data_IF_869629753889
#
_entry.id   IF_869629753889
#
_cell.length_a   1.000
_cell.length_b   1.000
_cell.length_c   1.000
_cell.angle_alpha   90.00
_cell.angle_beta   90.00
_cell.angle_gamma   90.00
#
_symmetry.space_group_name_H-M   'P 1'
#
loop_
_entity.id
_entity.type
_entity.pdbx_description
1 polymer ?
#
# COMPACT_ATOMS: atom_id res chain seq x y z
N UNK A 1 2.16 -27.79 -7.69
CA UNK A 1 3.21 -27.40 -6.84
C UNK A 1 3.19 -25.61 -7.29
N UNK A 2 3.02 -24.87 -6.10
CA UNK A 2 3.26 -23.56 -5.78
C UNK A 2 4.02 -22.77 -6.95
N UNK A 3 3.80 -21.95 -7.43
CA UNK A 3 4.56 -21.36 -8.71
C UNK A 3 5.51 -20.63 -7.35
N UNK A 4 6.82 -20.43 -7.74
CA UNK A 4 7.59 -19.45 -6.78
C UNK A 4 7.43 -18.06 -7.55
N UNK A 5 7.74 -17.26 -5.88
CA UNK A 5 7.43 -15.85 -6.52
C UNK A 5 7.71 -15.05 -7.40
N UNK A 6 8.99 -14.96 -7.72
CA UNK A 6 9.66 -14.32 -8.62
C UNK A 6 9.26 -14.22 -9.92
N UNK A 7 8.30 -15.59 -10.67
CA UNK A 7 8.31 -16.58 -11.48
C UNK A 7 6.80 -15.32 -11.53
N UNK A 8 5.59 -15.15 -10.60
CA UNK A 8 4.44 -14.52 -10.53
C UNK A 8 4.86 -13.08 -10.41
N UNK A 9 5.97 -12.72 -10.56
CA UNK A 9 6.38 -10.96 -10.23
C UNK A 9 6.73 -10.99 -11.86
N UNK A 10 7.57 -11.83 -12.72
CA UNK A 10 8.18 -11.77 -13.63
C UNK A 10 6.96 -11.69 -14.95
N UNK A 11 6.25 -13.00 -14.50
CA UNK A 11 4.94 -12.54 -15.22
C UNK A 11 4.05 -11.41 -15.30
N UNK A 12 3.42 -10.93 -13.96
CA UNK A 12 2.84 -9.45 -13.91
C UNK A 12 3.49 -8.75 -14.41
N UNK A 13 5.12 -8.69 -14.77
CA UNK A 13 5.60 -7.38 -15.31
C UNK A 13 5.68 -7.82 -16.95
N UNK A 14 5.83 -8.61 -17.15
CA UNK A 14 5.55 -9.39 -18.29
C UNK A 14 4.29 -9.00 -19.06
N UNK A 15 3.43 -9.35 -18.19
CA UNK A 15 2.04 -8.96 -18.57
C UNK A 15 1.29 -7.71 -18.95
N UNK A 16 1.76 -6.35 -18.32
CA UNK A 16 1.70 -4.96 -18.32
C UNK A 16 2.84 -4.87 -19.04
N UNK A 17 3.88 -5.56 -19.78
CA UNK A 17 4.43 -5.03 -20.81
C UNK A 17 4.16 -5.72 -22.23
N UNK A 18 3.39 -6.91 -22.59
CA UNK A 18 3.33 -7.06 -23.49
C UNK A 18 1.73 -6.55 -23.67
N UNK A 19 0.97 -6.06 -22.06
CA UNK A 19 -0.25 -5.08 -22.47
C UNK A 19 0.21 -3.97 -22.95
N UNK A 20 1.24 -3.07 -22.41
CA UNK A 20 1.60 -1.78 -23.21
C UNK A 20 1.56 -1.97 -24.58
N UNK A 21 2.68 -2.92 -25.17
CA UNK A 21 3.17 -3.20 -27.05
C UNK A 21 1.67 -3.26 -27.73
N UNK A 22 0.87 -3.60 -26.76
CA UNK A 22 -0.25 -4.45 -28.13
C UNK A 22 -1.30 -2.88 -27.94
N UNK A 23 -1.04 -2.05 -26.98
CA UNK A 23 -1.76 -0.99 -26.63
C UNK A 23 -1.27 -0.13 -28.00
N UNK A 24 -0.09 -0.36 -28.12
CA UNK A 24 1.02 1.12 -28.94
C UNK A 24 1.00 -0.11 -30.23
N UNK A 25 0.77 -0.95 -30.54
CA UNK A 25 0.60 -1.16 -32.08
C UNK A 25 -0.65 -1.23 -32.28
N UNK A 26 -2.04 -0.58 -31.45
CA UNK A 26 -3.67 -0.52 -31.99
C UNK A 26 -3.46 1.02 -32.47
N UNK A 27 -2.79 1.79 -31.52
CA UNK A 27 -2.46 3.07 -31.89
C UNK A 27 -1.63 3.10 -33.28
N UNK A 28 -0.45 2.88 -33.39
CA UNK A 28 0.20 2.92 -34.72
C UNK A 28 -0.41 2.47 -36.10
N UNK A 29 -1.55 1.37 -35.64
CA UNK A 29 -2.25 1.11 -36.46
C UNK A 29 -3.27 1.88 -37.11
N UNK A 30 -3.60 2.90 -36.54
CA UNK A 30 -4.40 4.09 -36.47
C UNK A 30 -6.25 3.83 -35.84
N UNK A 31 -5.91 2.18 -35.49
CA UNK A 31 -7.49 1.45 -34.58
C UNK A 31 -7.68 2.41 -33.78
N UNK A 32 -6.95 2.94 -32.83
CA UNK A 32 -7.68 3.69 -31.90
C UNK A 32 -8.14 5.45 -32.32
N UNK A 33 -7.99 5.73 -33.06
CA UNK A 33 -8.89 6.78 -33.78
C UNK A 33 -10.08 6.85 -33.46
N UNK A 34 -11.16 5.93 -33.52
CA UNK A 34 -12.19 6.37 -33.33
C UNK A 34 -12.97 5.92 -31.66
N UNK A 35 -13.10 7.19 -31.52
CA UNK A 35 -13.36 7.39 -30.05
C UNK A 35 -14.73 6.31 -28.93
N UNK A 36 -15.62 6.09 -29.75
CA UNK A 36 -16.41 5.89 -29.70
C UNK A 36 -16.62 3.99 -29.73
N UNK A 37 -15.26 3.67 -31.17
CA UNK A 37 -14.63 2.39 -30.94
C UNK A 37 -14.30 1.68 -29.43
N UNK A 38 -13.37 2.87 -29.06
CA UNK A 38 -12.59 2.80 -27.85
C UNK A 38 -13.00 2.54 -26.54
N UNK A 39 -14.12 2.96 -26.70
CA UNK A 39 -15.35 3.19 -25.42
C UNK A 39 -16.00 1.91 -25.31
N UNK A 40 -16.39 1.26 -26.14
CA UNK A 40 -17.24 0.00 -26.46
C UNK A 40 -16.46 -0.77 -26.27
N UNK A 41 -15.32 -1.09 -27.29
CA UNK A 41 -14.34 -2.31 -26.96
C UNK A 41 -13.87 -2.47 -25.78
N UNK A 42 -13.38 -1.29 -25.14
CA UNK A 42 -12.72 -1.69 -23.64
C UNK A 42 -13.64 -1.99 -22.52
N UNK A 43 -15.01 -1.45 -22.53
CA UNK A 43 -16.45 -2.10 -22.02
C UNK A 43 -16.34 -3.38 -22.20
N UNK A 44 -16.38 -3.71 -23.32
CA UNK A 44 -16.82 -5.42 -23.58
C UNK A 44 -15.65 -6.22 -23.46
N UNK A 45 -14.28 -6.04 -23.42
CA UNK A 45 -13.06 -6.51 -23.29
C UNK A 45 -13.18 -7.05 -21.72
N UNK A 46 -13.58 -5.36 -20.53
CA UNK A 46 -13.53 -5.90 -19.73
C UNK A 46 -14.05 -6.72 -18.91
N UNK A 47 -15.77 -6.85 -19.66
CA UNK A 47 -17.13 -7.26 -19.21
C UNK A 47 -16.40 -9.38 -19.77
N UNK A 48 -15.69 -9.20 -20.98
CA UNK A 48 -15.66 -10.16 -21.52
C UNK A 48 -14.55 -11.25 -20.60
N UNK A 49 -13.62 -10.29 -20.28
CA UNK A 49 -12.53 -10.61 -19.15
C UNK A 49 -13.06 -11.09 -17.47
N UNK A 50 -13.72 -10.49 -17.06
CA UNK A 50 -14.76 -10.32 -16.07
C UNK A 50 -15.11 -12.02 -16.32
N UNK A 51 -15.99 -12.37 -16.91
CA UNK A 51 -17.16 -13.58 -16.98
C UNK A 51 -15.78 -14.56 -16.77
N UNK A 52 -15.11 -14.52 -17.88
CA UNK A 52 -13.67 -15.63 -18.32
C UNK A 52 -13.14 -16.22 -16.78
N UNK A 53 -13.13 -15.15 -16.55
CA UNK A 53 -11.91 -15.08 -15.06
C UNK A 53 -13.07 -15.89 -13.89
N UNK A 54 -14.59 -16.06 -13.83
CA UNK A 54 -15.08 -16.92 -13.32
C UNK A 54 -15.25 -18.13 -13.72
N UNK A 55 -15.45 -18.70 -15.16
CA UNK A 55 -15.67 -19.50 -15.82
C UNK A 55 -14.44 -20.53 -15.16
N UNK A 56 -13.43 -20.28 -15.51
CA UNK A 56 -12.14 -20.49 -15.19
C UNK A 56 -11.90 -21.65 -14.10
N UNK A 57 -11.39 -23.14 -14.39
CA UNK A 57 -11.07 -23.80 -13.19
C UNK A 57 -9.72 -23.69 -12.64
N UNK A 58 -10.01 -24.09 -11.05
CA UNK A 58 -8.86 -23.58 -10.38
C UNK A 58 -7.53 -24.35 -11.25
N UNK A 59 -7.00 -25.05 -11.73
CA UNK A 59 -6.06 -25.14 -11.95
C UNK A 59 -5.34 -24.43 -13.73
N UNK A 60 -6.78 -24.16 -14.26
CA UNK A 60 -6.31 -23.37 -15.43
C UNK A 60 -6.06 -21.73 -15.09
N UNK A 61 -6.80 -21.31 -13.79
CA UNK A 61 -6.39 -19.88 -13.04
C UNK A 61 -5.02 -19.42 -12.67
N UNK A 62 -4.30 -20.07 -12.91
CA UNK A 62 -2.85 -19.95 -12.33
C UNK A 62 -2.00 -19.53 -13.81
N UNK A 63 -2.40 -20.75 -14.81
CA UNK A 63 -1.50 -20.16 -16.22
C UNK A 63 -2.39 -18.97 -16.92
N UNK A 64 -3.41 -18.76 -16.76
CA UNK A 64 -3.67 -17.54 -17.56
C UNK A 64 -4.20 -16.19 -16.72
N UNK A 65 -3.79 -15.75 -15.85
CA UNK A 65 -4.30 -14.86 -14.47
C UNK A 65 -3.64 -13.80 -15.36
N UNK A 66 -2.38 -14.03 -15.93
CA UNK A 66 -1.46 -12.45 -16.13
C UNK A 66 -1.92 -12.48 -17.23
N UNK A 67 -2.60 -13.29 -18.44
CA UNK A 67 -3.03 -12.69 -20.17
C UNK A 67 -4.22 -11.95 -19.46
N UNK A 68 -5.42 -12.81 -18.58
CA UNK A 68 -6.84 -11.73 -17.85
C UNK A 68 -5.74 -10.63 -17.41
N UNK A 69 -5.48 -10.45 -16.40
CA UNK A 69 -4.74 -9.62 -16.01
C UNK A 69 -4.54 -7.96 -16.96
N UNK A 70 -3.26 -8.84 -17.78
CA UNK A 70 -2.89 -7.70 -19.18
C UNK A 70 -4.65 -7.23 -20.32
N UNK A 71 -5.12 -8.63 -20.67
CA UNK A 71 -6.61 -7.61 -21.11
C UNK A 71 -7.21 -6.66 -20.51
N UNK A 72 -7.78 -6.69 -18.95
CA UNK A 72 -8.38 -6.03 -18.28
C UNK A 72 -7.91 -5.28 -18.40
N UNK A 73 -6.87 -4.91 -17.88
CA UNK A 73 -5.64 -3.79 -17.75
C UNK A 73 -6.22 -3.36 -19.26
N UNK A 74 -5.80 -3.41 -20.57
CA UNK A 74 -5.94 -2.84 -21.96
C UNK A 74 -7.44 -2.35 -21.68
N UNK A 75 -8.19 -3.02 -22.22
CA UNK A 75 -10.05 -2.66 -21.86
C UNK A 75 -10.36 -1.39 -20.84
N UNK A 76 -9.60 -1.25 -19.73
CA UNK A 76 -9.62 -0.23 -18.97
C UNK A 76 -9.16 0.77 -19.45
N UNK A 77 -7.77 0.76 -19.76
CA UNK A 77 -7.28 1.93 -20.84
C UNK A 77 -7.80 2.82 -22.11
N UNK A 78 -8.28 1.73 -23.09
CA UNK A 78 -9.16 1.48 -23.90
C UNK A 78 -10.20 2.55 -23.88
N UNK A 79 -11.22 1.73 -22.36
CA UNK A 79 -12.27 2.54 -21.51
C UNK A 79 -11.79 4.17 -21.35
N UNK A 80 -10.91 4.42 -20.48
CA UNK A 80 -10.64 5.68 -20.18
C UNK A 80 -10.19 6.45 -21.46
N UNK A 81 -9.56 6.21 -22.21
CA UNK A 81 -9.01 6.67 -22.97
C UNK A 81 -10.50 7.48 -24.15
N UNK A 82 -11.43 6.15 -24.74
CA UNK A 82 -12.49 7.02 -24.97
C UNK A 82 -13.79 8.04 -24.23
N UNK A 83 -13.48 7.61 -22.75
CA UNK A 83 -14.37 8.48 -22.41
C UNK A 83 -13.77 9.50 -21.82
N UNK A 84 -12.65 9.77 -21.94
CA UNK A 84 -11.84 11.12 -21.72
C UNK A 84 -11.95 11.95 -23.06
N UNK A 85 -11.92 11.43 -24.25
CA UNK A 85 -11.71 11.80 -25.72
C UNK A 85 -13.55 12.27 -26.01
N UNK A 86 -14.37 11.32 -25.66
CA UNK A 86 -15.74 11.52 -26.01
C UNK A 86 -16.09 12.27 -24.82
N UNK A 87 -16.08 12.44 -23.70
CA UNK A 87 -17.11 13.52 -22.68
C UNK A 87 -15.88 14.86 -21.90
N UNK A 88 -14.67 14.54 -22.35
CA UNK A 88 -13.99 15.60 -21.74
C UNK A 88 -14.27 15.73 -20.87
N UNK A 89 -14.12 14.82 -19.55
CA UNK A 89 -14.22 15.40 -18.15
C UNK A 89 -13.59 16.13 -17.51
N UNK A 90 -13.85 16.73 -16.78
CA UNK A 90 -12.87 17.38 -15.26
C UNK A 90 -12.82 16.23 -14.81
N UNK A 91 -10.96 16.46 -15.01
CA UNK A 91 -10.14 15.52 -13.77
C UNK A 91 -10.10 14.94 -12.33
N UNK A 92 -11.26 15.32 -11.76
CA UNK A 92 -12.15 15.24 -10.87
C UNK A 92 -13.20 13.88 -11.06
N UNK A 93 -13.49 14.73 -11.95
CA UNK A 93 -15.21 13.38 -12.85
C UNK A 93 -14.35 11.89 -12.96
N UNK A 94 -12.90 12.18 -13.88
CA UNK A 94 -12.22 10.94 -14.33
C UNK A 94 -11.33 10.35 -13.09
N UNK A 95 -10.95 11.15 -11.69
CA UNK A 95 -10.32 9.89 -10.98
C UNK A 95 -12.26 9.33 -10.16
N UNK A 96 -13.07 9.67 -9.97
CA UNK A 96 -14.16 9.15 -9.37
C UNK A 96 -14.38 8.18 -10.04
N UNK A 97 -13.75 8.13 -11.65
CA UNK A 97 -14.40 6.83 -12.65
C UNK A 97 -13.55 5.60 -12.14
N UNK A 98 -12.47 6.07 -12.10
CA UNK A 98 -10.99 5.00 -11.65
C UNK A 98 -11.28 4.81 -10.20
N UNK A 99 -12.02 5.34 -9.52
CA UNK A 99 -12.22 4.50 -8.02
C UNK A 99 -13.51 3.82 -8.41
N UNK A 100 -14.22 4.15 -9.04
CA UNK A 100 -15.77 2.91 -8.94
C UNK A 100 -15.14 1.87 -9.90
N UNK A 101 -14.32 2.29 -11.11
CA UNK A 101 -13.53 0.83 -11.35
C UNK A 101 -12.96 -0.29 -10.86
N UNK A 102 -11.77 0.37 -9.86
CA UNK A 102 -11.24 -0.31 -9.06
C UNK A 102 -11.59 -1.25 -7.75
N UNK A 103 -13.15 -0.44 -7.39
CA UNK A 103 -14.25 -1.15 -6.48
C UNK A 103 -14.61 -2.19 -6.74
N UNK A 104 -15.30 -2.03 -8.15
CA UNK A 104 -15.51 -2.84 -9.17
C UNK A 104 -14.79 -4.27 -9.23
N UNK A 105 -13.38 -4.27 -9.68
CA UNK A 105 -12.54 -5.01 -10.60
C UNK A 105 -12.27 -5.91 -8.82
N UNK A 106 -12.13 -5.17 -7.52
CA UNK A 106 -11.99 -5.99 -5.95
C UNK A 106 -13.21 -6.90 -6.12
N UNK A 107 -14.09 -6.74 -6.21
CA UNK A 107 -15.39 -7.66 -6.15
C UNK A 107 -15.68 -8.24 -7.24
N UNK A 108 -15.54 -8.24 -8.18
CA UNK A 108 -16.18 -8.80 -9.48
C UNK A 108 -14.99 -9.60 -10.29
N UNK A 109 -13.96 -9.29 -10.18
CA UNK A 109 -12.64 -9.84 -11.10
C UNK A 109 -12.07 -10.96 -10.22
N UNK A 110 -12.30 -12.60 -10.46
CA UNK A 110 -11.53 -13.11 -9.74
C UNK A 110 -10.19 -13.25 -9.38
N UNK A 111 -9.05 -12.32 -10.46
CA UNK A 111 -8.16 -12.58 -10.64
C UNK A 111 -6.94 -12.04 -8.92
N UNK A 112 -6.44 -12.68 -8.79
CA UNK A 112 -5.90 -12.76 -7.53
C UNK A 112 -4.67 -10.96 -7.63
N UNK A 113 -4.15 -11.24 -8.67
CA UNK A 113 -3.47 -10.02 -9.11
C UNK A 113 -3.93 -8.92 -8.65
N UNK A 114 -5.31 -8.43 -9.49
CA UNK A 114 -6.50 -7.75 -9.68
C UNK A 114 -6.51 -7.08 -8.48
N UNK A 115 -7.06 -8.39 -7.56
CA UNK A 115 -7.47 -8.07 -6.22
C UNK A 115 -6.50 -7.62 -5.26
N UNK A 116 -5.07 -8.13 -5.68
CA UNK A 116 -3.99 -7.66 -4.78
C UNK A 116 -3.64 -5.74 -5.33
N UNK A 117 -4.45 -5.47 -6.69
CA UNK A 117 -3.90 -4.11 -7.25
C UNK A 117 -4.92 -3.28 -6.93
N UNK A 118 -5.93 -3.70 -6.90
CA UNK A 118 -6.91 -2.65 -6.72
C UNK A 118 -6.87 -2.12 -5.66
N UNK A 119 -7.09 -2.59 -4.27
CA UNK A 119 -6.87 -1.68 -3.03
C UNK A 119 -5.78 -0.76 -3.39
N UNK A 120 -4.44 -0.70 -3.76
CA UNK A 120 -3.31 0.11 -4.17
C UNK A 120 -4.14 1.06 -4.61
N UNK A 121 -4.11 0.91 -5.90
CA UNK A 121 -4.66 1.93 -7.03
C UNK A 121 -6.15 2.41 -6.05
N UNK A 122 -6.77 2.44 -5.29
CA UNK A 122 -8.08 3.00 -4.81
C UNK A 122 -7.24 3.91 -3.88
N UNK A 123 -6.50 3.53 -2.86
CA UNK A 123 -5.99 4.63 -1.85
C UNK A 123 -5.44 5.35 -2.45
N UNK A 124 -4.50 5.08 -3.67
CA UNK A 124 -3.61 6.19 -4.49
C UNK A 124 -4.58 7.31 -4.92
N UNK A 125 -5.73 6.61 -5.65
CA UNK A 125 -6.66 8.19 -6.57
C UNK A 125 -7.45 8.25 -5.36
N UNK A 126 -8.13 8.01 -4.04
CA UNK A 126 -8.52 8.49 -3.60
C UNK A 126 -7.37 9.53 -2.73
N UNK A 127 -6.12 9.32 -2.09
CA UNK A 127 -5.47 10.15 -1.40
C UNK A 127 -5.39 11.31 -3.01
N UNK A 128 -5.23 11.09 -4.23
CA UNK A 128 -5.62 12.17 -5.01
C UNK A 128 -6.28 13.05 -4.75
N UNK A 129 -7.61 12.52 -5.23
CA UNK A 129 -8.99 12.87 -5.24
C UNK A 129 -9.08 14.11 -4.26
N UNK A 130 -8.73 13.30 -2.23
CA UNK A 130 -8.89 14.66 -1.60
C UNK A 130 -7.75 15.52 -1.85
N UNK A 131 -6.41 15.22 -2.68
CA UNK A 131 -5.57 16.45 -2.48
C UNK A 131 -6.48 17.42 -3.85
N UNK A 132 -6.81 17.39 -4.89
CA UNK A 132 -7.60 18.04 -5.92
C UNK A 132 -8.36 18.41 -4.95
N UNK A 133 -9.55 18.21 -4.52
CA UNK A 133 -10.61 18.98 -3.43
C UNK A 133 -9.68 19.98 -2.10
N UNK A 134 -9.46 19.64 -2.04
CA UNK A 134 -7.82 20.86 -0.76
C UNK A 134 -8.87 19.74 0.72
N UNK A 135 -9.00 18.77 0.35
CA UNK A 135 -9.76 18.22 1.77
C UNK A 135 -9.08 16.43 2.59
N UNK A 136 -7.74 17.47 2.03
CA UNK A 136 -6.21 16.87 2.84
C UNK A 136 -6.55 16.31 4.75
N UNK A 137 -7.87 17.40 4.79
CA UNK A 137 -7.89 16.82 6.71
C UNK A 137 -8.78 15.57 6.98
N UNK A 138 -9.15 15.23 5.66
CA UNK A 138 -9.80 13.21 6.05
C UNK A 138 -8.53 12.56 5.09
N UNK A 139 -7.86 12.87 4.82
CA UNK A 139 -6.31 11.76 5.05
C UNK A 139 -6.08 10.95 6.26
N UNK A 140 -6.24 11.58 7.41
CA UNK A 140 -5.87 10.56 8.77
C UNK A 140 -6.95 9.59 8.77
N UNK A 141 -8.27 10.01 8.96
CA UNK A 141 -9.48 9.21 8.34
C UNK A 141 -9.19 8.17 7.28
N UNK A 142 -8.76 8.47 6.20
CA UNK A 142 -8.14 7.65 5.55
C UNK A 142 -7.55 6.53 5.76
N UNK A 143 -6.36 6.90 6.24
CA UNK A 143 -5.17 5.86 6.81
C UNK A 143 -5.90 5.11 8.14
N UNK A 144 -6.61 5.42 9.00
CA UNK A 144 -7.65 4.96 9.98
C UNK A 144 -8.27 3.65 9.31
N UNK A 145 -8.78 3.94 8.26
CA UNK A 145 -10.41 2.89 7.71
C UNK A 145 -8.85 2.33 6.79
N UNK A 146 -7.76 2.48 6.49
CA UNK A 146 -6.55 1.43 5.44
C UNK A 146 -6.12 0.19 6.78
N UNK A 147 -6.29 0.97 8.12
CA UNK A 147 -5.73 0.48 9.21
C UNK A 147 -6.29 -0.65 9.90
N UNK A 148 -7.82 -0.43 10.05
CA UNK A 148 -8.84 -1.03 10.34
C UNK A 148 -9.40 -2.15 9.36
N UNK A 149 -9.29 -1.95 8.44
CA UNK A 149 -9.07 -3.16 7.22
C UNK A 149 -8.40 -4.11 7.33
N UNK A 150 -6.66 -3.26 7.58
CA UNK A 150 -5.70 -4.47 7.43
C UNK A 150 -5.75 -5.34 9.18
N UNK A 151 -6.28 -4.56 9.81
CA UNK A 151 -6.55 -5.47 10.80
C UNK A 151 -7.57 -6.49 10.78
N UNK A 152 -8.48 -5.90 10.59
CA UNK A 152 -10.07 -7.24 10.02
C UNK A 152 -9.30 -8.02 9.07
N UNK A 153 -8.22 -8.24 8.21
CA UNK A 153 -8.42 -9.02 7.19
C UNK A 153 -7.05 -9.82 7.58
N UNK A 154 -6.15 -9.19 8.54
CA UNK A 154 -4.93 -9.72 9.11
C UNK A 154 -5.00 -10.99 9.90
N UNK A 155 -6.03 -11.00 10.86
CA UNK A 155 -7.20 -11.57 11.52
C UNK A 155 -7.05 -13.34 11.29
N UNK A 156 -7.75 -13.15 10.47
CA UNK A 156 -8.22 -14.73 10.64
C UNK A 156 -7.16 -15.42 9.73
N UNK A 157 -6.54 -16.26 10.56
CA UNK A 157 -5.74 -17.42 10.36
C UNK A 157 -5.96 -18.11 8.96
N UNK A 158 -7.13 -18.37 9.04
CA UNK A 158 -8.11 -19.11 7.41
C UNK A 158 -8.60 -17.95 6.66
N UNK A 159 -7.90 -16.64 6.33
CA UNK A 159 -9.09 -15.89 5.61
C UNK A 159 -9.02 -17.12 4.27
N UNK A 160 -10.06 -16.72 3.58
CA UNK A 160 -10.67 -17.17 2.52
C UNK A 160 -9.27 -17.13 1.27
N UNK A 161 -9.00 -18.32 0.21
CA UNK A 161 -8.53 -18.04 -0.57
C UNK A 161 -8.47 -16.71 -1.56
N UNK A 162 -9.66 -16.29 -1.80
CA UNK A 162 -9.27 -14.90 -2.55
C UNK A 162 -8.75 -13.84 -1.87
N UNK A 163 -8.86 -13.66 -0.94
CA UNK A 163 -8.73 -12.13 0.53
C UNK A 163 -6.97 -12.43 0.85
N UNK A 164 -6.44 -13.77 0.46
CA UNK A 164 -5.33 -14.20 1.07
C UNK A 164 -3.89 -12.83 0.88
N UNK A 165 -3.77 -12.44 -0.15
CA UNK A 165 -2.81 -11.25 -0.52
C UNK A 165 -3.36 -9.86 -0.23
N UNK A 166 -4.78 -9.60 0.48
CA UNK A 166 -5.28 -8.36 0.97
C UNK A 166 -4.16 -7.67 1.57
N UNK A 167 -4.09 -8.44 3.05
CA UNK A 167 -3.26 -7.68 3.87
C UNK A 167 -1.87 -7.07 3.23
N UNK A 168 -0.97 -7.66 2.36
CA UNK A 168 -0.23 -7.14 1.53
C UNK A 168 -0.69 -5.57 0.91
N UNK A 169 -1.32 -5.57 -0.03
CA UNK A 169 -2.06 -4.69 -0.36
C UNK A 169 -2.40 -3.66 0.17
N UNK A 170 -3.19 -3.85 1.58
CA UNK A 170 -3.46 -2.95 2.61
C UNK A 170 -2.12 -2.24 3.20
N UNK A 171 -0.97 -2.98 3.45
CA UNK A 171 0.03 -2.27 3.75
C UNK A 171 1.00 -1.36 2.90
N UNK A 172 1.19 -1.81 1.65
CA UNK A 172 1.62 -1.17 0.39
C UNK A 172 0.25 -0.26 0.57
N UNK A 173 -0.92 -0.01 0.31
CA UNK A 173 -1.46 0.89 0.59
C UNK A 173 -1.39 2.11 1.78
N UNK A 174 -0.72 1.23 2.76
CA UNK A 174 -0.51 2.32 4.00
C UNK A 174 0.40 2.97 3.68
N UNK A 175 1.69 2.67 3.00
CA UNK A 175 2.59 3.05 3.21
C UNK A 175 2.74 4.75 2.09
N UNK A 176 2.16 3.83 0.76
CA UNK A 176 1.61 5.13 -0.22
C UNK A 176 0.67 6.62 0.56
N UNK A 177 -0.05 6.13 1.37
CA UNK A 177 -1.30 6.90 2.12
C UNK A 177 -0.22 8.30 2.96
N UNK A 178 0.85 7.29 3.54
CA UNK A 178 1.85 8.16 4.00
C UNK A 178 2.82 8.51 3.05
N UNK A 179 3.31 8.58 2.03
CA UNK A 179 4.11 9.25 1.14
C UNK A 179 3.50 10.33 0.86
N UNK A 180 2.16 10.87 0.88
CA UNK A 180 1.48 11.97 1.01
C UNK A 180 1.55 13.01 1.77
N UNK A 181 2.30 12.84 2.77
CA UNK A 181 2.51 13.69 3.97
C UNK A 181 3.96 14.39 3.26
N UNK A 182 4.87 13.89 2.36
CA UNK A 182 6.05 14.83 1.48
C UNK A 182 5.50 15.75 1.07
N UNK A 183 4.01 15.85 0.39
CA UNK A 183 3.61 17.13 -0.63
C UNK A 183 3.84 17.96 0.46
N UNK A 184 4.22 19.06 -0.54
CA UNK A 184 4.21 20.81 0.36
C UNK A 184 2.93 21.23 1.18
N UNK A 185 1.64 20.35 0.22
CA UNK A 185 0.55 21.51 1.15
C UNK A 185 0.08 20.69 1.91
N UNK A 186 0.73 19.60 2.70
CA UNK A 186 0.72 18.87 3.45
C UNK A 186 1.34 19.40 4.90
N UNK A 187 2.55 19.96 4.53
CA UNK A 187 4.06 20.03 5.52
C UNK A 187 3.44 22.02 5.98
N UNK A 188 2.43 22.54 5.24
CA UNK A 188 1.92 23.85 5.76
C UNK A 188 1.08 23.75 7.18
N UNK A 189 0.49 22.34 7.37
CA UNK A 189 -0.35 22.29 8.41
C UNK A 189 -0.25 20.87 9.08
N UNK A 190 0.86 21.58 10.64
CA UNK A 190 1.32 20.23 11.22
C UNK A 190 0.69 19.39 12.29
N UNK A 191 -0.51 20.07 12.22
CA UNK A 191 -1.58 18.84 13.15
C UNK A 191 -2.48 17.67 11.88
N UNK A 192 -1.97 17.94 10.84
CA UNK A 192 -2.81 16.49 9.80
C UNK A 192 -1.46 15.59 9.92
N UNK A 193 -0.26 15.46 9.64
CA UNK A 193 0.76 14.63 10.20
C UNK A 193 0.84 14.32 11.61
N UNK A 194 0.82 14.79 12.30
CA UNK A 194 0.34 14.66 13.84
C UNK A 194 -0.29 13.84 14.12
N UNK A 195 -1.88 13.95 13.62
CA UNK A 195 -2.75 13.02 13.43
C UNK A 195 -2.22 11.44 12.84
N UNK A 196 -1.86 11.92 11.91
CA UNK A 196 -1.34 9.92 10.89
C UNK A 196 -0.99 9.47 12.18
N UNK A 197 0.23 10.03 12.70
CA UNK A 197 1.17 9.64 13.76
C UNK A 197 0.64 8.87 14.75
N UNK A 198 -0.20 9.73 15.49
CA UNK A 198 -1.23 9.05 16.11
C UNK A 198 -2.32 7.97 15.95
N UNK A 199 -2.39 8.20 15.02
CA UNK A 199 -2.97 6.98 14.26
C UNK A 199 -2.43 5.17 14.25
N UNK A 200 -1.11 6.11 13.66
CA UNK A 200 -0.66 4.42 13.56
C UNK A 200 0.33 4.18 14.98
N UNK A 201 0.25 4.96 16.14
CA UNK A 201 0.86 4.85 17.60
C UNK A 201 0.02 3.92 18.20
N UNK A 202 -1.20 4.20 18.29
CA UNK A 202 -2.78 4.06 19.02
C UNK A 202 -2.81 2.60 18.21
N UNK A 203 -3.24 2.73 16.68
CA UNK A 203 -3.65 1.65 15.95
C UNK A 203 -2.50 0.44 15.91
N UNK A 204 -1.20 1.39 15.34
CA UNK A 204 -0.17 -0.34 15.21
C UNK A 204 -0.25 -0.84 16.95
N UNK A 205 0.02 0.31 17.72
CA UNK A 205 0.46 -1.10 18.60
C UNK A 205 -0.91 -1.87 19.50
N UNK A 206 -2.29 -1.66 19.15
CA UNK A 206 -3.27 -2.59 19.50
C UNK A 206 -3.26 -3.40 18.71
N UNK A 207 -2.75 -3.53 17.45
CA UNK A 207 -2.49 -4.15 16.68
C UNK A 207 -1.36 -5.05 16.65
N UNK A 208 -0.17 -5.18 16.99
CA UNK A 208 0.78 -5.31 17.88
C UNK A 208 0.47 -5.92 19.06
N UNK A 209 -0.01 -5.72 20.20
CA UNK A 209 -0.67 -6.03 21.03
C UNK A 209 -1.34 -7.24 20.33
N UNK A 210 -2.42 -7.44 19.91
CA UNK A 210 -2.79 -8.99 19.61
C UNK A 210 -1.94 -10.05 19.03
N UNK A 211 -1.01 -9.08 18.11
CA UNK A 211 0.10 -10.41 17.26
C UNK A 211 1.25 -10.69 18.54
N UNK A 212 1.61 -10.04 19.27
CA UNK A 212 2.92 -10.28 20.14
C UNK A 212 2.76 -10.98 21.37
N UNK A 213 1.18 -10.17 22.43
CA UNK A 213 0.67 -10.96 23.23
C UNK A 213 0.96 -12.59 23.66
N UNK A 214 0.39 -13.37 22.85
CA UNK A 214 0.13 -14.78 22.47
C UNK A 214 1.49 -14.96 22.74
N UNK A 215 2.82 -14.62 22.41
CA UNK A 215 4.32 -15.30 22.04
C UNK A 215 4.73 -14.57 23.08
N UNK A 216 4.46 -13.31 24.02
CA UNK A 216 5.59 -12.95 24.50
C UNK A 216 4.51 -12.58 25.83
N UNK A 217 5.65 -12.04 27.11
CA UNK A 217 4.92 -11.79 28.55
C UNK A 217 4.01 -10.62 28.34
N UNK A 218 3.56 -9.89 29.09
CA UNK A 218 2.51 -8.64 28.95
C UNK A 218 3.74 -7.67 29.56
N UNK A 219 4.80 -8.24 30.69
CA UNK A 219 5.28 -7.34 30.98
C UNK A 219 6.50 -6.88 30.03
N UNK A 220 7.46 -7.96 29.17
CA UNK A 220 7.82 -7.18 28.34
C UNK A 220 7.42 -6.67 26.79
N UNK A 221 6.26 -7.12 27.00
CA UNK A 221 4.80 -6.08 25.83
C UNK A 221 4.95 -4.54 26.17
N UNK A 222 4.52 -4.21 27.95
CA UNK A 222 4.56 -3.05 28.22
C UNK A 222 6.01 -2.22 28.34
N UNK A 223 6.52 -3.17 28.29
CA UNK A 223 8.30 -2.43 28.14
C UNK A 223 8.80 -1.86 26.67
N UNK A 224 8.19 -2.69 25.75
CA UNK A 224 8.39 -2.63 24.69
C UNK A 224 7.76 -1.75 24.52
N UNK A 225 6.37 -1.03 24.54
CA UNK A 225 5.54 -0.32 24.06
C UNK A 225 5.70 1.44 24.34
N UNK A 226 6.36 1.04 25.68
CA UNK A 226 7.17 2.40 26.38
C UNK A 226 8.69 2.71 25.80
N UNK A 227 9.16 1.78 25.57
CA UNK A 227 10.53 2.21 24.13
C UNK A 227 9.79 2.43 22.83
N UNK A 228 9.16 2.09 22.20
CA UNK A 228 8.50 1.99 21.17
C UNK A 228 8.11 3.42 21.12
N UNK A 229 7.18 4.15 21.89
CA UNK A 229 6.62 5.36 22.65
C UNK A 229 7.64 6.47 22.30
N UNK A 230 8.76 6.37 23.39
CA UNK A 230 9.67 6.74 23.69
C UNK A 230 10.77 7.58 22.59
N UNK A 231 11.36 6.20 21.18
CA UNK A 231 11.76 6.14 20.33
C UNK A 231 11.02 6.97 19.03
N UNK A 232 9.93 7.04 18.98
CA UNK A 232 8.65 7.59 17.54
C UNK A 232 8.20 8.92 18.25
N UNK A 233 8.61 9.42 19.78
CA UNK A 233 7.72 10.67 20.07
C UNK A 233 8.41 12.14 19.41
N UNK A 234 10.40 11.96 19.10
CA UNK A 234 11.00 12.87 18.44
C UNK A 234 10.65 12.95 17.00
N UNK A 235 9.64 11.93 16.51
CA UNK A 235 9.50 11.53 14.62
C UNK A 235 7.68 11.62 14.66
N UNK A 236 7.11 12.18 15.33
CA UNK A 236 5.67 12.40 15.55
C UNK A 236 5.52 13.20 14.36
N UNK A 237 5.97 13.95 14.00
CA UNK A 237 5.60 14.63 12.49
C UNK A 237 6.14 14.26 11.22
N UNK A 238 6.44 12.81 11.67
CA UNK A 238 7.40 11.75 10.38
C UNK A 238 6.50 10.51 10.80
N UNK A 239 4.90 10.47 9.87
CA UNK A 239 4.34 9.17 9.94
C UNK A 239 4.65 8.54 9.47
N UNK A 240 5.34 8.91 8.07
CA UNK A 240 6.36 7.48 7.21
C UNK A 240 7.15 6.53 7.85
N UNK A 241 8.37 7.17 8.62
CA UNK A 241 9.59 6.41 9.44
C UNK A 241 8.16 5.69 10.69
N UNK A 242 6.57 5.89 11.59
CA UNK A 242 6.36 5.68 12.24
C UNK A 242 5.30 4.01 11.74
N UNK A 243 5.28 4.48 10.32
CA UNK A 243 4.30 3.38 9.38
C UNK A 243 4.90 2.50 8.94
N UNK A 244 6.41 2.95 8.17
CA UNK A 244 7.65 1.96 7.94
C UNK A 244 7.65 0.69 9.33
N UNK A 245 8.07 1.59 10.11
CA UNK A 245 8.56 0.08 11.41
C UNK A 245 7.47 -0.39 11.68
N UNK A 246 6.47 0.45 11.89
CA UNK A 246 5.17 -0.61 12.68
C UNK A 246 5.06 -1.47 11.39
N UNK A 247 5.33 -1.64 9.88
CA UNK A 247 5.26 -2.62 9.21
C UNK A 247 6.46 -3.77 9.12
N UNK A 248 7.30 -3.11 9.46
CA UNK A 248 8.95 -3.72 9.80
C UNK A 248 8.19 -4.90 11.15
N UNK A 249 7.93 -4.51 12.26
CA UNK A 249 7.21 -5.07 13.33
C UNK A 249 6.43 -6.42 12.93
N UNK A 250 5.31 -5.68 12.48
CA UNK A 250 4.22 -6.65 12.01
C UNK A 250 4.59 -7.90 10.84
N UNK A 251 5.48 -7.47 9.93
CA UNK A 251 6.13 -8.52 9.35
C UNK A 251 6.98 -9.51 9.88
N UNK A 252 7.78 -9.10 10.72
CA UNK A 252 8.65 -9.65 11.53
C UNK A 252 7.52 -10.99 12.46
N UNK A 253 6.71 -10.01 13.20
CA UNK A 253 5.18 -10.91 14.18
C UNK A 253 5.03 -12.16 13.41
N UNK A 254 4.71 -12.03 11.84
CA UNK A 254 4.41 -13.20 11.16
C UNK A 254 4.98 -13.94 10.36
N UNK A 255 6.59 -13.50 10.23
CA UNK A 255 7.09 -14.23 9.43
C UNK A 255 7.08 -14.36 8.45
N UNK A 256 6.49 -13.18 7.57
CA UNK A 256 6.57 -12.36 6.34
C UNK A 256 7.41 -12.09 5.56
N UNK A 257 8.50 -12.48 5.18
CA UNK A 257 9.94 -11.99 4.43
C UNK A 257 9.24 -10.68 3.39
N UNK A 258 8.22 -10.98 2.78
CA UNK A 258 8.51 -10.04 1.54
C UNK A 258 8.11 -8.70 2.39
N UNK A 259 7.14 -8.33 3.30
CA UNK A 259 6.05 -7.84 3.85
C UNK A 259 7.35 -6.47 5.24
N UNK A 260 8.40 -7.86 5.44
CA UNK A 260 9.13 -7.22 6.14
C UNK A 260 10.53 -6.23 5.07
N UNK A 261 10.74 -6.89 4.39
CA UNK A 261 12.04 -6.45 3.34
C UNK A 261 11.35 -5.11 2.52
N UNK A 262 10.18 -4.95 1.62
CA UNK A 262 9.55 -3.86 1.94
C UNK A 262 9.38 -2.63 3.00
N UNK A 263 9.30 -3.27 3.83
CA UNK A 263 8.97 -2.45 5.19
C UNK A 263 10.49 -2.01 4.85
N UNK A 264 11.31 -2.13 5.31
CA UNK A 264 12.80 -1.98 5.36
C UNK A 264 13.19 -0.85 4.36
N UNK A 265 12.74 -0.72 2.73
CA UNK A 265 13.10 -0.33 1.77
C UNK A 265 12.57 1.04 2.03
N UNK A 266 11.07 1.20 3.17
CA UNK A 266 10.35 2.07 2.56
C UNK A 266 11.04 2.71 4.04
N UNK A 267 11.13 2.45 5.05
CA UNK A 267 11.98 2.46 5.91
C UNK A 267 12.99 3.86 6.02
N UNK A 268 13.81 3.36 4.78
CA UNK A 268 15.29 4.25 4.58
C UNK A 268 15.00 5.41 3.39
N UNK A 269 14.03 4.96 2.39
CA UNK A 269 13.16 6.27 1.47
C UNK A 269 12.46 7.32 2.58
N UNK A 270 11.99 6.89 3.59
CA UNK A 270 11.19 7.98 4.18
C UNK A 270 12.32 8.51 5.08
N UNK A 271 13.17 7.50 5.62
CA UNK A 271 14.01 8.42 6.86
C UNK A 271 15.55 9.27 6.00
N UNK A 272 15.29 8.53 4.63
CA UNK A 272 16.13 9.90 3.63
C UNK A 272 15.37 11.42 3.36
N UNK A 273 14.03 10.95 3.29
CA UNK A 273 13.00 11.98 3.13
C UNK A 273 13.22 13.26 4.15
N UNK A 274 12.84 12.77 5.08
CA UNK A 274 12.88 12.94 6.90
C UNK A 274 14.10 13.82 6.56
N UNK A 275 15.15 13.48 6.61
CA UNK A 275 16.89 13.79 6.67
C UNK A 275 17.21 15.30 5.67
N UNK A 276 16.15 15.69 4.87
CA UNK A 276 16.41 16.11 3.62
C UNK A 276 15.31 17.52 4.01
N UNK A 277 14.32 17.09 4.37
CA UNK A 277 13.33 18.25 5.01
C UNK A 277 13.26 19.14 6.47
N UNK A 278 14.09 18.32 7.24
CA UNK A 278 15.14 19.25 8.20
C UNK A 278 15.81 20.27 7.52
N UNK A 279 15.54 21.58 7.99
CA UNK A 279 15.11 22.93 7.90
C UNK A 279 16.42 23.22 8.88
N UNK A 280 17.51 22.30 9.17
CA UNK A 280 18.28 22.33 10.32
C UNK A 280 19.76 22.56 9.84
N UNK A 281 20.19 23.12 10.82
CA UNK A 281 21.70 23.51 11.01
C UNK A 281 22.51 21.84 10.60
N UNK A 282 23.18 21.84 9.59
CA UNK A 282 24.16 20.06 9.81
C UNK A 282 24.78 19.83 11.36
N UNK A 283 24.78 20.76 11.95
CA UNK A 283 25.11 20.30 13.49
C UNK A 283 24.28 19.86 14.82
N UNK A 284 23.34 20.32 14.04
CA UNK A 284 22.25 19.90 14.93
C UNK A 284 21.30 18.65 14.38
N UNK A 285 21.55 18.26 13.07
CA UNK A 285 21.43 16.87 12.29
C UNK A 285 22.13 15.76 13.00
N UNK A 286 23.57 16.41 13.22
CA UNK A 286 24.63 15.34 13.93
C UNK A 286 24.54 14.97 15.33
N UNK A 287 24.08 15.95 16.26
CA UNK A 287 23.54 16.08 17.50
C UNK A 287 22.56 15.12 17.11
N UNK A 288 21.49 15.10 16.77
CA UNK A 288 20.30 14.29 16.61
C UNK A 288 20.36 12.65 16.23
N UNK A 289 21.54 12.31 15.17
CA UNK A 289 21.79 10.99 14.95
C UNK A 289 22.74 10.40 16.01
N UNK A 290 23.64 10.93 16.50
CA UNK A 290 24.14 10.88 18.09
C UNK A 290 23.37 10.34 18.93
N UNK A 291 22.44 11.26 19.33
CA UNK A 291 21.81 10.80 20.62
C UNK A 291 20.73 9.72 20.32
N UNK A 292 20.33 9.92 19.09
CA UNK A 292 19.39 8.47 18.60
C UNK A 292 20.00 7.39 18.64
N UNK A 293 21.31 7.41 18.00
CA UNK A 293 22.12 6.05 18.20
C UNK A 293 22.57 5.81 19.57
N UNK A 294 22.72 6.72 20.59
CA UNK A 294 22.64 6.32 21.87
C UNK A 294 21.96 5.58 22.83
N UNK A 295 20.84 6.16 22.39
CA UNK A 295 19.02 6.16 22.48
C UNK A 295 19.16 4.74 22.05
N UNK A 296 19.38 3.94 20.99
CA UNK A 296 19.43 2.64 20.49
C UNK A 296 20.09 1.61 21.09
N UNK A 297 21.51 2.45 21.30
CA UNK A 297 22.83 1.81 22.71
C UNK A 297 21.98 1.13 23.83
N UNK A 298 21.75 1.82 24.31
CA UNK A 298 21.20 1.97 25.34
C UNK A 298 20.13 0.97 25.81
N UNK A 299 18.76 1.19 24.78
CA UNK A 299 17.79 0.28 24.64
C UNK A 299 18.32 -1.12 24.33
N UNK A 300 19.10 -1.19 23.22
CA UNK A 300 19.83 -2.90 23.29
C UNK A 300 20.51 -3.32 24.57
N UNK A 301 21.55 -2.17 25.42
CA UNK A 301 21.72 -2.62 26.59
C UNK A 301 21.09 -3.22 27.54
N UNK A 302 19.71 -2.74 27.73
CA UNK A 302 18.97 -2.66 29.11
C UNK A 302 17.90 -4.04 28.31
N UNK A 303 17.73 -4.35 26.85
CA UNK A 303 17.17 -5.54 26.62
C UNK A 303 18.60 -6.88 26.52
N UNK A 304 19.27 -6.57 26.43
CA UNK A 304 20.61 -7.35 26.61
C UNK A 304 20.65 -8.33 27.75
N UNK A 305 20.44 -6.80 28.82
CA UNK A 305 20.32 -7.62 30.44
C UNK A 305 19.19 -7.78 30.89
N UNK A 306 18.21 -7.76 30.07
CA UNK A 306 16.76 -7.77 30.60
C UNK A 306 16.76 -9.73 30.90
N UNK A 307 16.44 -9.59 32.37
CA UNK A 307 16.15 -11.14 32.84
C UNK A 307 15.29 -12.41 32.03
N UNK A 308 15.30 -11.83 30.75
CA UNK A 308 13.75 -12.33 29.80
C UNK A 308 14.78 -13.77 29.01
N UNK A 309 15.90 -14.01 29.56
CA UNK A 309 16.40 -14.82 28.04
C UNK A 309 16.76 -16.34 28.67
N UNK A 310 15.36 -16.41 30.14
CA UNK A 310 15.26 -17.55 30.93
C UNK A 310 13.92 -18.16 30.80
N UNK A 311 13.73 -18.81 29.66
CA UNK A 311 13.15 -19.68 29.03
C UNK A 311 13.06 -20.63 28.01
#
# INVERSE_FOLDING_TARGET
MKTPWYIEILSFLGSLLAGGFFLLCLVVLGLLNNKDLNLFLGLVVMILVSVFSFLQTRRKKESFGPILFSFLNQGFCLFLFGFHETYKPEETSFLWLILCFQLIFFFFVSNPIQRFLSPILFFLFFGFLLLEYNLLYFLPFLTAICLSLLFCFSFPRNAPEPYHHLPYSLSISLLILVNFSFFPELKEIPWKRESQSIIFLLGGSYLLYKELLPKISIFSFLLFLVFFTFIFLPTVQTPGIIASFFIILLGFARGDSFLFYLAWISFFLFYFGYYYDLETNLLDKAKMMIGSSLLFFAAYLFLRFSPVREK
#
